data_IF_211301085618
#
_entry.id   IF_211301085618
#
_cell.length_a   1.000
_cell.length_b   1.000
_cell.length_c   1.000
_cell.angle_alpha   90.00
_cell.angle_beta   90.00
_cell.angle_gamma   90.00
#
_symmetry.space_group_name_H-M   'P 1'
#
loop_
_entity.id
_entity.type
_entity.pdbx_description
1 polymer ?
#
# COMPACT_ATOMS: atom_id res chain seq x y z
N UNK A 1 -42.70 -18.62 -0.13
CA UNK A 1 -41.95 -19.29 -1.72
C UNK A 1 -40.88 -19.62 -0.81
N UNK A 2 -40.28 -21.19 -0.71
CA UNK A 2 -39.15 -21.99 -0.76
C UNK A 2 -38.40 -21.33 -1.58
N UNK A 3 -36.71 -21.19 -0.94
CA UNK A 3 -35.96 -21.28 -1.93
C UNK A 3 -35.88 -22.55 -1.68
N UNK A 4 -35.06 -22.91 -3.34
CA UNK A 4 -34.88 -24.01 -4.08
C UNK A 4 -33.10 -24.32 -4.08
N UNK A 5 -33.07 -24.57 -2.67
CA UNK A 5 -31.76 -24.74 -1.83
C UNK A 5 -31.59 -26.13 -1.54
N UNK A 6 -30.66 -26.98 -1.70
CA UNK A 6 -30.37 -28.27 -1.48
C UNK A 6 -30.08 -28.18 -0.13
N UNK A 7 -30.26 -29.63 0.61
CA UNK A 7 -30.36 -29.83 2.31
C UNK A 7 -28.74 -29.33 2.50
N UNK A 8 -28.71 -28.18 3.53
CA UNK A 8 -27.06 -28.30 4.27
C UNK A 8 -26.35 -29.68 4.59
N UNK A 9 -25.15 -29.29 4.22
CA UNK A 9 -24.24 -30.49 4.61
C UNK A 9 -23.84 -30.21 5.62
N UNK A 10 -23.37 -31.38 6.63
CA UNK A 10 -22.64 -31.27 7.83
C UNK A 10 -21.24 -30.93 8.18
N UNK A 11 -20.88 -30.44 9.12
CA UNK A 11 -19.29 -30.18 9.33
C UNK A 11 -18.14 -31.03 8.28
N UNK A 12 -18.25 -32.32 8.98
CA UNK A 12 -17.68 -33.31 8.33
C UNK A 12 -17.46 -33.55 6.81
N UNK A 13 -19.00 -33.75 5.94
CA UNK A 13 -19.22 -33.81 4.34
C UNK A 13 -18.85 -32.40 4.17
N UNK A 14 -18.60 -30.84 4.08
CA UNK A 14 -18.37 -30.17 3.59
C UNK A 14 -16.73 -29.92 3.81
N UNK A 15 -15.78 -30.42 4.66
CA UNK A 15 -14.98 -30.58 4.67
C UNK A 15 -14.18 -31.74 3.86
N UNK A 16 -14.85 -32.66 3.67
CA UNK A 16 -14.22 -33.24 2.66
C UNK A 16 -14.55 -33.48 0.93
N UNK A 17 -15.65 -32.19 0.96
CA UNK A 17 -15.89 -31.56 -0.06
C UNK A 17 -15.46 -30.82 -0.50
N UNK A 18 -14.79 -29.96 0.19
CA UNK A 18 -13.99 -28.94 -0.32
C UNK A 18 -12.30 -29.55 -0.35
N UNK A 19 -11.83 -30.35 0.08
CA UNK A 19 -10.78 -31.51 -0.02
C UNK A 19 -10.54 -32.00 -1.27
N UNK A 20 -11.54 -32.68 -1.85
CA UNK A 20 -11.57 -33.05 -2.77
C UNK A 20 -11.85 -32.03 -3.95
N UNK A 21 -12.31 -30.62 -3.81
CA UNK A 21 -11.95 -29.16 -4.53
C UNK A 21 -11.00 -28.94 -4.61
N UNK A 22 -10.17 -28.68 -3.41
CA UNK A 22 -8.68 -28.32 -3.25
C UNK A 22 -7.54 -29.12 -4.25
N UNK A 23 -7.97 -30.61 -4.01
CA UNK A 23 -6.93 -31.74 -4.75
C UNK A 23 -6.77 -31.38 -5.91
N UNK A 24 -7.60 -30.40 -6.95
CA UNK A 24 -7.54 -30.05 -8.53
C UNK A 24 -6.87 -28.91 -8.69
N UNK A 25 -6.66 -28.37 -7.42
CA UNK A 25 -5.44 -27.02 -8.06
C UNK A 25 -3.81 -27.00 -7.74
N UNK A 26 -3.62 -26.51 -8.47
CA UNK A 26 -1.91 -26.81 -8.29
C UNK A 26 -1.51 -24.92 -7.48
N UNK A 27 -1.10 -24.98 -6.17
CA UNK A 27 -0.86 -23.89 -5.80
C UNK A 27 0.53 -23.20 -5.58
N UNK A 28 1.30 -22.36 -5.93
CA UNK A 28 2.32 -21.83 -6.44
C UNK A 28 3.35 -22.34 -5.28
N UNK A 29 3.32 -22.63 -3.97
CA UNK A 29 4.18 -23.60 -2.94
C UNK A 29 4.34 -25.07 -3.26
N UNK A 30 3.57 -25.35 -4.39
CA UNK A 30 3.95 -26.65 -4.88
C UNK A 30 4.71 -26.68 -6.13
N UNK A 31 5.35 -25.87 -6.55
CA UNK A 31 5.81 -25.69 -8.25
C UNK A 31 6.92 -23.95 -8.09
N UNK A 32 6.56 -23.60 -9.57
CA UNK A 32 7.88 -22.53 -9.69
C UNK A 32 6.42 -21.71 -9.85
N UNK A 33 6.55 -20.46 -9.61
CA UNK A 33 5.66 -19.51 -10.08
C UNK A 33 6.21 -18.49 -10.72
N UNK A 34 5.50 -18.06 -11.57
CA UNK A 34 6.55 -16.61 -12.78
C UNK A 34 5.72 -16.27 -12.50
N UNK A 35 4.02 -15.40 -12.60
CA UNK A 35 3.08 -15.26 -12.98
C UNK A 35 3.12 -13.66 -12.44
N UNK A 36 3.63 -13.04 -11.44
CA UNK A 36 3.97 -11.66 -11.47
C UNK A 36 3.20 -11.02 -11.43
N UNK A 37 2.91 -9.87 -11.64
CA UNK A 37 2.24 -8.55 -11.92
C UNK A 37 1.72 -7.72 -10.85
N UNK A 38 2.12 -7.91 -9.72
CA UNK A 38 2.09 -6.93 -8.46
C UNK A 38 2.50 -7.91 -7.19
N UNK A 39 1.86 -9.34 -7.22
CA UNK A 39 1.69 -10.24 -5.82
C UNK A 39 2.57 -11.22 -6.00
N UNK A 40 3.48 -11.40 -5.18
CA UNK A 40 4.69 -12.71 -5.51
C UNK A 40 4.40 -13.60 -4.47
N UNK A 41 4.75 -14.76 -4.97
CA UNK A 41 5.24 -15.97 -4.07
C UNK A 41 6.55 -15.70 -3.30
N UNK A 42 6.76 -15.64 -1.86
CA UNK A 42 7.94 -15.03 -1.42
C UNK A 42 8.40 -15.87 0.18
N UNK A 43 9.14 -16.30 0.94
CA UNK A 43 9.24 -16.71 2.07
C UNK A 43 8.44 -15.73 3.03
N UNK A 44 7.78 -16.63 3.60
CA UNK A 44 7.04 -16.11 5.03
C UNK A 44 7.52 -17.39 6.24
N UNK A 45 8.11 -16.39 6.88
CA UNK A 45 8.67 -17.09 7.97
C UNK A 45 7.11 -17.58 8.94
N UNK A 46 7.08 -19.00 9.87
CA UNK A 46 5.66 -19.39 10.21
C UNK A 46 5.40 -18.78 11.55
N UNK A 47 6.11 -17.82 12.05
CA UNK A 47 6.14 -16.74 13.10
C UNK A 47 5.10 -16.46 13.08
N UNK A 48 4.75 -15.53 11.72
CA UNK A 48 3.99 -14.65 11.60
C UNK A 48 2.76 -15.08 11.81
N UNK A 49 2.41 -16.36 10.69
CA UNK A 49 0.99 -17.20 11.01
C UNK A 49 0.88 -17.16 11.90
N UNK A 50 1.49 -17.93 13.08
CA UNK A 50 1.34 -17.95 14.57
C UNK A 50 0.74 -16.92 14.83
N UNK A 51 1.75 -16.05 15.39
CA UNK A 51 1.34 -14.43 16.16
C UNK A 51 0.03 -14.04 15.51
N UNK A 52 -0.03 -13.46 14.15
CA UNK A 52 -1.44 -13.45 13.47
C UNK A 52 -2.83 -13.83 13.40
N UNK A 53 -2.65 -15.42 14.11
CA UNK A 53 -3.51 -16.34 14.07
C UNK A 53 -4.14 -16.36 15.89
N UNK A 54 -2.90 -15.29 16.60
CA UNK A 54 -3.83 -15.74 17.93
C UNK A 54 -4.91 -14.19 18.03
N UNK A 55 -6.21 -14.80 19.17
CA UNK A 55 -7.33 -14.41 19.07
C UNK A 55 -7.26 -12.56 19.33
N UNK A 56 -5.87 -12.21 20.00
CA UNK A 56 -5.98 -10.64 20.61
C UNK A 56 -5.84 -9.74 19.34
N UNK A 57 -5.33 -10.73 18.56
CA UNK A 57 -4.93 -9.89 17.03
C UNK A 57 -6.07 -9.92 15.97
N UNK A 58 -6.29 -11.05 15.87
CA UNK A 58 -7.47 -11.59 15.02
C UNK A 58 -8.29 -11.60 15.15
N UNK A 59 -9.37 -11.21 16.25
CA UNK A 59 -10.68 -10.55 16.70
C UNK A 59 -10.89 -9.21 16.99
N UNK A 60 -9.68 -8.12 16.92
CA UNK A 60 -9.79 -7.03 17.16
C UNK A 60 -10.40 -6.27 16.02
N UNK A 61 -11.08 -5.06 16.29
CA UNK A 61 -11.89 -3.99 15.44
C UNK A 61 -10.72 -3.03 15.63
N UNK A 62 -11.34 -2.38 14.87
CA UNK A 62 -10.45 -0.77 14.02
C UNK A 62 -10.43 -0.22 16.08
N UNK A 63 -9.00 0.53 16.41
CA UNK A 63 -8.70 0.93 17.66
C UNK A 63 -9.33 2.27 17.47
N UNK A 64 -10.52 2.58 17.69
CA UNK A 64 -11.17 3.98 17.96
C UNK A 64 -11.25 4.36 19.92
N UNK A 65 -11.04 3.37 20.41
CA UNK A 65 -10.82 3.47 21.89
C UNK A 65 -9.80 3.36 22.21
N UNK A 66 -8.78 4.13 22.46
CA UNK A 66 -7.25 4.09 22.12
C UNK A 66 -6.66 3.43 23.91
N UNK A 67 -7.81 3.72 24.97
CA UNK A 67 -7.86 2.89 26.13
C UNK A 67 -7.88 1.19 26.24
N UNK A 68 -8.83 0.38 25.40
CA UNK A 68 -8.43 -0.46 24.97
C UNK A 68 -8.01 -1.20 23.82
N UNK A 69 -7.14 -0.54 22.77
CA UNK A 69 -6.82 -0.88 21.93
C UNK A 69 -4.82 -0.57 21.91
N UNK A 70 -4.54 -0.46 22.67
CA UNK A 70 -3.13 -0.19 23.22
C UNK A 70 -2.01 -0.94 22.18
N UNK A 71 -2.20 -1.98 22.45
CA UNK A 71 -1.43 -3.28 21.53
C UNK A 71 -1.70 -3.13 20.10
N UNK A 72 -2.91 -3.08 19.44
CA UNK A 72 -3.01 -2.37 18.06
C UNK A 72 -3.18 -1.08 17.50
N UNK A 73 -2.77 -0.13 18.53
CA UNK A 73 -2.21 0.76 17.76
C UNK A 73 -1.26 0.66 17.89
N UNK A 74 0.35 0.66 18.71
CA UNK A 74 1.57 0.33 19.13
C UNK A 74 2.04 -0.29 17.82
N UNK A 75 1.63 -1.58 17.21
CA UNK A 75 2.00 -2.37 16.14
C UNK A 75 1.54 -1.30 15.00
N UNK A 76 0.18 -0.84 14.64
CA UNK A 76 0.47 0.39 13.84
C UNK A 76 1.31 1.35 13.55
N UNK A 77 1.92 1.94 14.89
CA UNK A 77 2.73 2.74 15.22
C UNK A 77 4.20 2.26 14.22
N UNK A 78 4.23 1.26 14.81
CA UNK A 78 5.42 0.27 14.39
C UNK A 78 5.68 0.19 12.78
N UNK A 79 4.27 -0.37 12.71
CA UNK A 79 4.50 -0.53 11.10
C UNK A 79 4.62 1.42 10.15
N UNK A 80 4.05 2.00 10.62
CA UNK A 80 4.27 2.89 10.09
C UNK A 80 5.71 3.75 10.41
N UNK A 81 6.36 3.51 11.13
CA UNK A 81 7.86 4.11 11.26
C UNK A 81 8.52 3.38 10.36
N UNK A 82 8.48 1.90 10.54
CA UNK A 82 9.03 0.76 9.42
C UNK A 82 9.25 1.07 7.87
N UNK A 83 7.96 1.70 7.54
CA UNK A 83 7.60 2.55 6.21
C UNK A 83 8.50 3.16 6.22
N UNK A 84 8.18 4.27 7.01
CA UNK A 84 8.95 5.88 6.98
C UNK A 84 10.21 5.22 6.70
N UNK A 85 11.01 4.97 7.88
CA UNK A 85 12.65 3.85 7.31
C UNK A 85 12.97 3.27 6.04
N UNK A 86 12.08 2.65 5.36
CA UNK A 86 12.33 2.06 4.47
C UNK A 86 12.00 3.26 3.04
N UNK A 87 11.29 3.99 3.00
CA UNK A 87 10.90 4.95 2.13
C UNK A 87 11.95 6.02 2.26
N UNK A 88 12.49 6.34 3.14
CA UNK A 88 13.05 7.54 3.75
C UNK A 88 11.52 8.74 3.97
N UNK A 89 10.97 8.68 3.75
CA UNK A 89 9.38 9.24 4.15
C UNK A 89 9.65 10.17 5.53
N UNK A 90 8.46 11.13 5.64
CA UNK A 90 8.57 11.55 7.37
C UNK A 90 7.59 11.27 8.11
N UNK A 91 6.54 10.93 6.99
CA UNK A 91 5.07 9.79 7.78
C UNK A 91 4.65 8.79 7.01
N UNK A 92 4.13 8.05 7.45
CA UNK A 92 2.84 6.81 6.84
C UNK A 92 1.63 6.75 7.78
N UNK A 93 0.58 6.15 6.92
CA UNK A 93 -0.51 5.70 7.41
C UNK A 93 -0.38 4.33 7.95
N UNK A 94 -1.52 4.07 8.52
CA UNK A 94 -1.47 3.11 9.16
C UNK A 94 -2.07 1.84 7.87
N UNK A 95 -1.73 2.02 6.55
CA UNK A 95 -1.95 1.12 5.50
C UNK A 95 -2.96 1.66 4.84
N UNK A 96 -3.14 1.12 3.49
CA UNK A 96 -4.35 1.29 2.85
C UNK A 96 -4.80 -0.24 2.40
N UNK A 97 -6.19 -0.63 0.99
CA UNK A 97 -6.34 -1.12 1.09
C UNK A 97 -5.54 -2.37 0.04
N UNK A 98 -4.45 -1.37 -0.65
CA UNK A 98 -3.69 -2.09 -2.03
C UNK A 98 -2.38 -1.37 -2.25
N UNK A 99 -1.67 -1.75 -3.49
CA UNK A 99 -0.62 -0.67 -3.88
C UNK A 99 -1.72 0.17 -5.10
N UNK A 100 -2.39 -0.30 -5.92
CA UNK A 100 -3.24 -0.18 -6.54
C UNK A 100 -4.14 1.72 -6.41
N UNK A 101 -4.76 1.23 -5.32
CA UNK A 101 -5.79 2.18 -4.51
C UNK A 101 -4.84 2.94 -3.41
N UNK A 102 -3.54 2.37 -3.23
CA UNK A 102 -2.27 3.51 -2.37
C UNK A 102 -1.92 4.52 -3.64
N UNK A 103 -1.54 4.38 -5.13
CA UNK A 103 -1.38 5.00 -6.26
C UNK A 103 -2.82 6.28 -6.60
N UNK A 104 -3.70 5.45 -6.37
CA UNK A 104 -5.06 6.58 -6.50
C UNK A 104 -5.14 7.68 -5.68
N UNK A 105 -4.73 7.01 -4.45
CA UNK A 105 -4.99 8.35 -3.47
C UNK A 105 -3.96 9.42 -3.29
N UNK A 106 -2.62 8.83 -3.68
CA UNK A 106 -1.38 9.54 -4.25
C UNK A 106 -1.56 10.82 -5.15
N UNK A 107 -2.64 10.32 -6.36
CA UNK A 107 -2.95 11.20 -7.25
C UNK A 107 -3.72 12.04 -6.86
N UNK A 108 -4.81 11.51 -6.18
CA UNK A 108 -5.86 12.23 -5.30
C UNK A 108 -5.26 13.33 -4.12
N UNK A 109 -4.36 13.06 -3.47
CA UNK A 109 -3.70 13.79 -2.62
C UNK A 109 -2.86 14.75 -3.70
N UNK A 110 -2.41 14.96 -4.72
CA UNK A 110 -1.93 15.58 -5.58
C UNK A 110 -2.65 16.85 -6.38
N UNK A 111 -4.08 16.23 -6.75
CA UNK A 111 -4.65 17.75 -7.27
C UNK A 111 -5.08 18.29 -6.20
N UNK A 112 -5.38 17.50 -5.25
CA UNK A 112 -6.06 18.17 -3.97
C UNK A 112 -4.63 19.64 -3.29
N UNK A 113 -3.94 19.23 -3.67
CA UNK A 113 -2.75 20.02 -2.99
C UNK A 113 -2.08 21.22 -4.31
N UNK A 114 -2.60 20.77 -5.33
CA UNK A 114 -1.99 21.98 -6.26
C UNK A 114 -2.98 22.22 -7.07
N UNK A 115 -3.95 22.08 -7.06
CA UNK A 115 -5.40 21.95 -7.57
C UNK A 115 -5.23 22.15 -9.04
N UNK A 116 -3.99 21.53 -9.54
CA UNK A 116 -3.89 20.76 -11.60
C UNK A 116 -5.23 20.33 -11.79
N UNK A 117 -5.26 19.85 -12.76
CA UNK A 117 -6.21 18.76 -13.20
C UNK A 117 -5.57 17.80 -13.90
N UNK A 118 -4.19 17.14 -14.53
CA UNK A 118 -3.46 16.76 -15.30
C UNK A 118 -2.41 15.80 -14.62
N UNK A 119 -2.26 14.50 -14.85
CA UNK A 119 -1.05 13.55 -14.45
C UNK A 119 -0.85 13.08 -15.09
N UNK A 120 0.65 13.16 -15.14
CA UNK A 120 1.62 12.14 -16.05
C UNK A 120 2.05 11.15 -15.69
N UNK A 121 1.93 9.69 -16.14
CA UNK A 121 1.53 8.64 -15.85
C UNK A 121 2.69 8.14 -16.62
N UNK A 122 3.56 7.62 -16.62
CA UNK A 122 4.75 6.17 -17.52
C UNK A 122 3.93 5.39 -17.58
N UNK A 123 4.38 5.34 -19.23
CA UNK A 123 3.54 3.57 -19.08
C UNK A 123 4.32 2.66 -19.07
N UNK A 124 4.99 2.43 -18.24
CA UNK A 124 6.07 1.46 -17.45
C UNK A 124 5.47 1.42 -15.75
N UNK A 125 4.78 2.06 -15.73
CA UNK A 125 3.11 2.03 -14.33
C UNK A 125 2.57 0.61 -14.67
N UNK A 126 2.64 -0.63 -14.07
CA UNK A 126 1.50 -1.50 -14.14
C UNK A 126 0.52 -1.07 -14.41
N UNK A 127 0.18 -1.55 -15.35
CA UNK A 127 -1.29 -1.46 -16.02
C UNK A 127 -2.58 -1.03 -15.46
N UNK A 128 -2.61 -2.35 -14.24
CA UNK A 128 -3.96 -2.48 -13.15
C UNK A 128 -3.99 -1.41 -12.52
N UNK A 129 -2.50 -0.71 -12.13
CA UNK A 129 -2.63 0.16 -11.60
C UNK A 129 -3.01 1.64 -12.00
N UNK A 130 -2.79 1.75 -13.24
CA UNK A 130 -3.43 3.06 -14.31
C UNK A 130 -4.95 2.99 -14.27
N UNK A 131 -5.41 1.50 -14.52
CA UNK A 131 -6.80 1.78 -14.33
C UNK A 131 -7.52 1.63 -13.65
N UNK A 132 -7.34 1.29 -11.85
CA UNK A 132 -7.92 2.06 -10.84
C UNK A 132 -7.33 3.50 -10.93
N UNK A 133 -6.31 3.90 -10.82
CA UNK A 133 -6.18 5.37 -10.77
C UNK A 133 -7.27 6.02 -11.83
N UNK A 134 -7.61 5.68 -13.06
CA UNK A 134 -8.28 6.28 -13.87
C UNK A 134 -10.00 5.71 -13.50
N UNK A 135 -10.41 4.77 -12.74
CA UNK A 135 -11.26 4.68 -11.90
C UNK A 135 -11.89 5.65 -11.32
N UNK A 136 -11.03 5.76 -10.39
CA UNK A 136 -10.97 6.48 -9.38
C UNK A 136 -10.97 8.01 -9.44
N UNK A 137 -10.94 8.64 -10.65
CA UNK A 137 -11.05 9.67 -11.95
C UNK A 137 -12.17 9.84 -12.43
N UNK A 138 -12.37 8.99 -13.06
CA UNK A 138 -13.64 9.12 -14.17
C UNK A 138 -14.45 10.08 -13.77
N UNK A 139 -15.08 10.47 -12.81
CA UNK A 139 -16.33 11.43 -12.46
C UNK A 139 -15.28 13.02 -12.13
N UNK A 140 -14.16 13.23 -12.15
CA UNK A 140 -13.56 14.42 -12.10
C UNK A 140 -12.80 14.65 -13.58
N UNK A 141 -12.88 16.23 -13.18
CA UNK A 141 -12.40 16.85 -14.47
C UNK A 141 -11.08 16.28 -14.44
N UNK A 142 -10.42 15.44 -14.76
CA UNK A 142 -9.16 15.51 -14.71
C UNK A 142 -8.14 14.34 -16.02
N UNK A 143 -7.35 14.80 -16.31
CA UNK A 143 -6.63 14.49 -17.97
C UNK A 143 -5.45 13.47 -17.52
N UNK A 144 -4.97 12.74 -18.01
CA UNK A 144 -4.08 12.08 -18.17
C UNK A 144 -2.97 12.28 -19.60
N UNK A 145 -1.84 12.45 -19.26
CA UNK A 145 -0.58 12.28 -20.17
C UNK A 145 -0.19 11.06 -19.72
N UNK A 146 1.00 10.36 -20.71
CA UNK A 146 1.48 9.04 -20.31
C UNK A 146 3.16 9.27 -21.13
N UNK A 147 4.11 8.77 -20.13
CA UNK A 147 5.93 9.25 -20.78
C UNK A 147 5.66 8.13 -21.54
N UNK A 148 5.78 8.17 -22.58
CA UNK A 148 6.21 7.06 -23.55
C UNK A 148 7.44 5.91 -23.35
N UNK A 149 7.37 4.62 -23.84
CA UNK A 149 8.50 4.13 -23.41
C UNK A 149 9.84 3.85 -24.52
N UNK A 150 11.09 3.86 -24.05
CA UNK A 150 12.44 3.48 -24.60
C UNK A 150 12.78 2.32 -24.44
N UNK A 151 13.07 1.08 -24.86
CA UNK A 151 13.34 -0.23 -24.52
C UNK A 151 13.05 -0.98 -23.34
N UNK A 152 11.27 -0.70 -23.14
CA UNK A 152 10.86 -0.86 -21.79
C UNK A 152 11.15 0.37 -20.48
N UNK A 153 11.76 1.30 -20.67
CA UNK A 153 12.35 2.30 -19.82
C UNK A 153 11.52 4.04 -20.09
N UNK A 154 11.13 4.15 -19.02
CA UNK A 154 10.52 5.38 -19.80
C UNK A 154 11.04 6.54 -20.21
N UNK A 155 10.75 7.18 -21.29
CA UNK A 155 11.87 8.35 -22.31
C UNK A 155 11.41 9.73 -21.78
N UNK A 156 11.81 10.04 -20.66
CA UNK A 156 11.89 10.85 -19.59
C UNK A 156 12.01 12.28 -21.08
N UNK A 157 13.12 12.41 -22.15
CA UNK A 157 13.12 12.96 -22.86
C UNK A 157 11.85 13.62 -23.91
N UNK A 158 10.62 12.75 -23.32
CA UNK A 158 9.48 13.49 -24.39
C UNK A 158 8.87 13.99 -23.30
N UNK A 159 9.05 14.05 -22.28
CA UNK A 159 7.86 14.74 -21.27
C UNK A 159 7.77 16.37 -21.69
N UNK A 160 6.66 16.61 -22.03
CA UNK A 160 6.40 17.89 -22.23
C UNK A 160 6.36 18.78 -21.41
N UNK A 161 7.32 19.27 -20.91
CA UNK A 161 7.65 20.68 -19.75
C UNK A 161 6.90 21.61 -19.31
N UNK A 162 6.25 21.82 -20.64
CA UNK A 162 4.97 23.04 -20.65
C UNK A 162 3.59 22.94 -20.07
N UNK A 163 3.19 21.83 -19.78
CA UNK A 163 2.12 21.36 -19.54
C UNK A 163 2.47 21.39 -17.97
N UNK A 164 1.12 21.72 -17.32
CA UNK A 164 0.94 22.50 -15.71
C UNK A 164 0.27 20.88 -15.38
N UNK A 165 1.37 19.90 -14.35
CA UNK A 165 0.77 18.45 -14.01
C UNK A 165 0.68 18.71 -12.29
N UNK A 166 -0.12 17.96 -12.00
CA UNK A 166 -0.55 17.77 -10.29
C UNK A 166 0.49 16.92 -9.99
N UNK A 167 0.88 15.70 -10.77
CA UNK A 167 2.05 15.03 -10.31
C UNK A 167 2.57 14.07 -11.46
N UNK A 168 3.92 13.71 -11.30
CA UNK A 168 4.61 12.55 -12.29
C UNK A 168 4.29 11.31 -11.55
N UNK A 169 4.42 10.16 -12.12
CA UNK A 169 3.88 8.77 -11.45
C UNK A 169 4.94 7.78 -12.60
N UNK A 170 6.15 7.39 -11.41
CA UNK A 170 7.28 6.64 -11.65
C UNK A 170 7.08 5.25 -10.99
N UNK A 171 6.71 4.14 -11.81
CA UNK A 171 7.62 2.97 -10.89
C UNK A 171 8.96 2.41 -11.12
N UNK A 172 9.88 2.17 -10.13
CA UNK A 172 11.09 1.73 -9.88
C UNK A 172 10.99 0.29 -8.95
N UNK A 173 11.30 -1.21 -9.23
CA UNK A 173 11.62 -1.66 -10.47
C UNK A 173 9.98 -1.75 -11.14
N UNK A 174 9.73 -1.19 -12.27
CA UNK A 174 8.96 -0.79 -13.26
C UNK A 174 8.28 -2.04 -13.49
N UNK A 175 7.18 -2.08 -14.27
CA UNK A 175 6.41 -3.27 -14.58
C UNK A 175 7.17 -4.62 -15.43
N UNK A 176 8.11 -4.44 -15.89
CA UNK A 176 9.06 -5.08 -17.02
C UNK A 176 9.96 -5.70 -16.15
N UNK A 177 9.91 -4.89 -14.30
CA UNK A 177 11.55 -5.62 -14.01
C UNK A 177 12.57 -4.62 -14.07
N UNK A 178 12.62 -3.71 -14.75
CA UNK A 178 13.82 -2.79 -15.27
C UNK A 178 13.93 -1.36 -14.26
N UNK A 179 15.01 -1.23 -13.76
CA UNK A 179 14.86 0.09 -12.55
C UNK A 179 14.71 1.63 -13.49
N UNK A 180 13.92 2.77 -12.44
CA UNK A 180 13.95 3.82 -13.78
C UNK A 180 14.52 4.84 -13.06
N UNK A 181 15.58 5.82 -13.62
CA UNK A 181 16.35 7.03 -12.84
C UNK A 181 15.45 8.00 -13.19
N UNK A 182 14.99 8.25 -11.61
CA UNK A 182 13.93 9.20 -11.27
C UNK A 182 14.69 10.34 -10.57
N UNK A 183 16.21 10.15 -10.24
CA UNK A 183 16.81 11.55 -10.18
C UNK A 183 16.89 12.44 -11.18
N UNK A 184 16.59 12.18 -12.30
CA UNK A 184 17.01 12.53 -13.61
C UNK A 184 15.87 13.38 -14.10
N UNK A 185 14.55 13.47 -13.07
CA UNK A 185 13.32 13.78 -13.38
C UNK A 185 13.37 15.52 -12.92
N UNK A 186 13.16 16.46 -13.62
CA UNK A 186 13.01 18.02 -13.90
C UNK A 186 11.66 18.05 -12.49
N UNK A 187 12.18 18.49 -11.21
CA UNK A 187 11.04 18.76 -10.78
C UNK A 187 10.39 20.87 -11.09
N UNK A 188 8.93 20.75 -11.34
CA UNK A 188 8.44 21.76 -11.15
C UNK A 188 7.81 22.41 -9.69
N UNK A 189 8.36 23.32 -10.05
CA UNK A 189 6.94 24.19 -9.33
C UNK A 189 5.64 23.79 -8.54
N UNK A 190 5.22 23.21 -7.52
CA UNK A 190 4.19 22.72 -7.99
C UNK A 190 3.28 21.51 -8.25
N UNK A 191 4.76 20.87 -8.89
CA UNK A 191 4.18 19.08 -9.26
C UNK A 191 5.06 18.04 -8.47
N UNK A 192 4.16 17.21 -7.91
CA UNK A 192 4.45 16.17 -6.85
C UNK A 192 4.92 15.05 -7.58
N UNK A 193 6.14 14.40 -6.77
CA UNK A 193 6.84 13.80 -7.55
C UNK A 193 6.23 12.24 -6.87
N UNK A 194 5.50 10.91 -7.40
CA UNK A 194 4.96 9.85 -7.34
C UNK A 194 5.88 8.83 -7.22
N UNK A 195 6.63 7.96 -6.70
CA UNK A 195 7.33 6.90 -6.62
C UNK A 195 6.47 5.64 -6.16
N UNK A 196 6.35 4.53 -7.24
CA UNK A 196 5.80 3.25 -7.05
C UNK A 196 6.78 2.57 -6.67
N UNK A 197 7.23 1.55 -5.62
CA UNK A 197 8.55 0.64 -5.45
C UNK A 197 7.78 -0.78 -4.77
N UNK A 198 8.44 -1.78 -5.32
CA UNK A 198 7.89 -2.34 -4.13
C UNK A 198 9.05 -2.44 -3.80
N UNK A 199 8.43 -2.80 -1.88
CA UNK A 199 9.09 -2.58 -0.54
C UNK A 199 10.32 -3.62 -0.31
N UNK A 200 10.11 -4.42 -0.92
CA UNK A 200 11.59 -5.81 -1.17
C UNK A 200 12.75 -4.75 -1.57
N UNK A 201 12.44 -4.43 -2.70
CA UNK A 201 13.90 -3.73 -3.13
C UNK A 201 14.21 -2.98 -2.59
N UNK A 202 13.48 -2.06 -2.42
CA UNK A 202 14.19 -0.66 -1.37
C UNK A 202 15.36 -1.06 -0.41
N UNK A 203 15.56 -1.90 0.38
CA UNK A 203 16.63 -2.75 1.15
C UNK A 203 17.67 -2.63 0.20
N UNK A 204 18.16 -2.72 -0.98
CA UNK A 204 18.78 -2.50 -1.97
C UNK A 204 19.55 -1.55 -3.11
N UNK A 205 18.03 -0.88 -3.15
CA UNK A 205 18.05 0.18 -3.58
C UNK A 205 18.30 1.85 -3.00
N UNK A 206 18.76 3.26 -3.38
CA UNK A 206 17.96 4.06 -2.98
C UNK A 206 16.36 4.75 -2.71
N UNK A 207 16.41 4.77 -1.49
CA UNK A 207 14.63 5.43 -0.67
C UNK A 207 14.40 6.51 -1.74
N UNK A 208 13.03 5.88 -2.10
CA UNK A 208 12.29 7.54 -3.23
C UNK A 208 12.37 8.83 -2.50
N UNK A 209 12.57 9.06 -1.09
CA UNK A 209 12.79 10.74 -1.28
C UNK A 209 13.72 10.94 -0.95
N UNK A 210 15.19 10.21 -0.68
CA UNK A 210 16.63 10.82 -1.57
C UNK A 210 16.92 11.04 -2.77
N UNK A 211 15.85 10.21 -3.42
CA UNK A 211 15.64 10.87 -5.48
C UNK A 211 14.58 11.45 -5.50
N UNK A 212 14.31 12.16 -4.52
CA UNK A 212 13.19 13.38 -4.70
C UNK A 212 11.91 12.97 -4.77
N UNK A 213 11.26 12.29 -4.59
CA UNK A 213 10.14 11.80 -4.33
C UNK A 213 9.37 12.11 -3.59
N UNK A 214 7.94 12.91 -3.28
CA UNK A 214 7.19 13.45 -2.55
C UNK A 214 6.26 12.64 -1.32
N UNK A 215 6.10 11.28 -2.50
CA UNK A 215 4.96 10.25 -1.74
C UNK A 215 5.68 9.30 -2.19
N UNK A 216 5.87 7.94 -1.22
CA UNK A 216 5.92 6.74 -2.39
C UNK A 216 4.56 5.94 -2.07
N UNK A 217 4.03 4.86 -2.72
CA UNK A 217 3.36 3.54 -2.30
C UNK A 217 3.95 2.64 -3.19
N UNK A 218 3.20 2.11 -2.49
CA UNK A 218 3.71 0.35 -2.93
C UNK A 218 2.70 -0.57 -2.72
N UNK A 219 2.95 -2.02 -2.99
CA UNK A 219 1.74 -3.17 -2.80
C UNK A 219 3.29 -3.93 -1.39
N UNK A 220 2.14 -3.90 -0.17
CA UNK A 220 2.81 -4.36 0.77
C UNK A 220 2.83 -6.22 0.69
N UNK A 221 2.24 -6.60 -0.06
CA UNK A 221 1.85 -8.26 -0.38
C UNK A 221 3.12 -9.10 0.27
N UNK A 222 4.43 -8.46 -0.35
CA UNK A 222 5.58 -9.39 -0.02
C UNK A 222 5.95 -8.87 1.32
N UNK A 223 5.66 -8.12 1.61
CA UNK A 223 5.78 -8.13 4.08
C UNK A 223 5.28 -9.12 4.39
N UNK A 224 5.29 -10.43 4.04
CA UNK A 224 4.62 -11.62 4.76
C UNK A 224 3.64 -11.72 4.99
N UNK A 225 2.75 -11.49 3.58
CA UNK A 225 1.31 -11.88 3.25
C UNK A 225 1.20 -12.86 2.55
N UNK A 226 0.24 -13.69 2.58
CA UNK A 226 0.49 -14.95 1.08
C UNK A 226 -0.73 -14.25 0.02
N UNK A 227 -0.66 -15.05 -1.21
CA UNK A 227 -0.63 -14.19 -2.34
C UNK A 227 -2.88 -14.28 -2.01
N UNK A 228 -3.17 -15.46 -1.45
CA UNK A 228 -4.53 -15.66 -0.62
C UNK A 228 -5.62 -15.49 -2.17
N UNK A 229 -5.35 -15.80 -3.77
CA UNK A 229 -5.84 -16.11 -4.48
C UNK A 229 -6.37 -15.08 -5.01
N UNK A 230 -5.39 -13.45 -4.70
CA UNK A 230 -6.20 -12.18 -4.96
C UNK A 230 -6.33 -10.81 -4.29
N UNK A 231 -5.85 -11.82 -3.00
CA UNK A 231 -5.76 -10.84 -1.53
C UNK A 231 -6.79 -11.04 -0.58
N UNK A 232 -7.23 -10.12 0.59
CA UNK A 232 -6.51 -8.89 0.66
C UNK A 232 -5.16 -8.52 0.49
N UNK A 233 -4.68 -7.71 0.34
CA UNK A 233 -3.61 -7.35 0.04
C UNK A 233 -3.02 -6.23 1.45
N UNK A 234 -2.49 -5.58 1.31
CA UNK A 234 -1.73 -4.12 1.75
C UNK A 234 -0.95 -3.44 0.86
N UNK A 235 -1.68 -2.29 1.31
CA UNK A 235 -1.40 -0.48 0.51
C UNK A 235 -0.47 0.08 1.28
N UNK A 236 0.85 0.29 0.45
CA UNK A 236 1.74 1.34 1.32
C UNK A 236 1.52 2.90 0.96
N UNK A 237 1.55 3.52 1.59
CA UNK A 237 1.70 5.24 1.29
C UNK A 237 1.94 5.91 2.76
N UNK A 238 3.56 6.34 2.08
CA UNK A 238 4.37 7.74 2.76
C UNK A 238 4.40 8.77 2.27
N UNK A 239 4.74 10.15 2.91
CA UNK A 239 4.79 10.98 2.63
C UNK A 239 5.48 11.74 3.13
N UNK A 240 6.37 13.26 3.02
CA UNK A 240 6.70 14.18 3.02
C UNK A 240 5.65 15.14 4.50
N UNK A 241 6.69 15.67 5.81
CA UNK A 241 5.85 16.26 6.28
C UNK A 241 4.94 17.16 6.14
N UNK A 242 4.95 17.80 4.56
CA UNK A 242 4.24 18.78 3.87
C UNK A 242 3.06 18.57 3.56
N UNK A 243 2.61 17.21 3.24
CA UNK A 243 1.76 16.55 2.67
C UNK A 243 0.56 15.75 4.28
N UNK A 244 1.37 15.95 5.84
CA UNK A 244 0.98 15.39 6.77
C UNK A 244 -0.44 15.17 6.82
N UNK A 245 -1.36 16.76 6.48
CA UNK A 245 -2.82 16.86 6.88
C UNK A 245 -3.59 16.45 5.87
N UNK A 246 -2.86 15.92 4.67
CA UNK A 246 -3.65 15.84 3.32
C UNK A 246 -3.94 14.06 3.20
N UNK A 247 -3.08 13.60 4.20
CA UNK A 247 -2.63 11.86 3.66
C UNK A 247 -3.80 11.10 3.80
N UNK A 248 -4.31 10.34 3.19
CA UNK A 248 -5.19 9.23 3.38
C UNK A 248 -5.09 8.20 4.34
N UNK A 249 -6.24 7.52 4.72
CA UNK A 249 -6.51 6.87 6.07
C UNK A 249 -5.94 7.25 7.44
N UNK A 250 -5.60 6.31 7.99
CA UNK A 250 -6.06 6.42 9.80
C UNK A 250 -4.39 6.62 9.68
N UNK A 251 -4.02 7.55 10.98
CA UNK A 251 -2.38 7.73 11.62
C UNK A 251 -2.71 7.40 12.86
N UNK A 252 -1.55 6.77 13.01
CA UNK A 252 -1.57 6.84 14.75
C UNK A 252 -0.03 7.24 14.98
N UNK A 253 -0.63 8.14 16.20
CA UNK A 253 0.46 9.09 17.14
C UNK A 253 0.72 8.30 18.29
N UNK A 254 1.98 8.68 19.01
CA UNK A 254 2.57 8.90 20.16
C UNK A 254 2.28 9.45 21.06
N UNK A 255 1.46 9.32 22.10
CA UNK A 255 1.21 10.51 23.12
C UNK A 255 1.77 10.01 24.50
N UNK A 256 1.23 11.05 25.92
CA UNK A 256 1.58 10.49 26.71
C UNK A 256 0.24 10.45 28.04
N UNK A 257 -0.19 9.65 28.27
CA UNK A 257 -1.29 9.59 29.33
C UNK A 257 -1.08 10.54 30.62
N UNK A 258 -2.13 10.73 31.32
CA UNK A 258 -2.38 11.56 32.45
C UNK A 258 -1.33 11.38 33.46
N UNK A 259 -0.94 10.28 33.37
CA UNK A 259 0.17 9.95 34.82
C UNK A 259 1.93 9.63 33.94
N UNK A 260 1.92 10.51 32.52
CA UNK A 260 3.02 10.62 32.23
C UNK A 260 3.69 8.90 31.52
N UNK A 261 2.48 8.18 31.44
CA UNK A 261 3.28 6.91 30.51
C UNK A 261 3.18 6.78 28.95
N UNK A 262 3.89 6.25 28.29
CA UNK A 262 4.16 6.30 26.84
C UNK A 262 2.44 5.66 26.53
N UNK A 263 1.69 6.04 25.29
CA UNK A 263 0.31 5.55 24.70
C UNK A 263 0.20 5.85 23.60
N UNK A 264 -0.67 5.25 23.08
CA UNK A 264 -0.86 5.73 21.45
C UNK A 264 -2.37 6.31 21.39
N UNK A 265 -2.58 6.73 20.33
CA UNK A 265 -3.83 7.39 20.32
C UNK A 265 -4.08 7.65 18.15
N UNK A 266 -5.06 7.35 17.83
CA UNK A 266 -5.30 7.74 16.28
C UNK A 266 -5.42 9.45 16.49
N UNK A 267 -4.85 9.64 15.68
CA UNK A 267 -4.75 11.50 15.10
C UNK A 267 -5.05 11.96 13.79
N UNK A 268 -5.44 12.82 13.53
CA UNK A 268 -5.67 13.90 12.51
C UNK A 268 -7.04 13.52 12.02
N UNK A 269 -7.87 12.69 12.87
CA UNK A 269 -9.01 12.11 12.69
C UNK A 269 -10.42 13.03 11.76
N UNK A 270 -9.89 14.25 12.18
CA UNK A 270 -11.04 15.36 11.79
C UNK A 270 -10.68 15.40 9.95
N UNK A 271 -10.01 14.51 9.19
CA UNK A 271 -9.83 14.66 7.51
C UNK A 271 -10.54 13.25 7.29
N UNK A 272 -10.84 12.16 8.11
CA UNK A 272 -11.11 11.30 8.00
C UNK A 272 -12.77 11.66 7.21
N UNK A 273 -13.18 10.15 6.75
CA UNK A 273 -14.75 9.80 6.02
C UNK A 273 -15.91 10.14 7.15
N UNK A 274 -15.48 9.09 8.26
CA UNK A 274 -16.46 8.90 9.44
C UNK A 274 -16.67 10.35 9.99
N UNK A 275 -16.08 11.48 9.50
CA UNK A 275 -16.08 12.82 10.28
C UNK A 275 -16.69 13.76 9.38
N UNK A 276 -15.89 13.67 8.16
CA UNK A 276 -15.99 15.05 7.20
C UNK A 276 -17.27 14.29 6.39
N UNK A 277 -17.23 13.19 6.10
CA UNK A 277 -18.08 12.72 5.18
C UNK A 277 -17.83 12.65 3.20
N UNK A 278 -19.20 13.37 2.95
CA UNK A 278 -18.56 14.00 1.30
C UNK A 278 -17.55 14.80 0.94
N UNK A 279 -17.21 15.88 2.16
CA UNK A 279 -16.18 16.42 2.33
C UNK A 279 -14.74 16.04 2.99
N UNK A 280 -14.50 14.61 2.89
CA UNK A 280 -13.06 14.15 3.32
C UNK A 280 -12.49 14.45 2.16
N UNK A 281 -11.31 14.27 2.26
CA UNK A 281 -9.95 14.05 1.73
C UNK A 281 -10.04 12.79 0.80
N UNK A 282 -10.42 11.96 1.05
CA UNK A 282 -9.99 10.35 0.67
C UNK A 282 -11.41 9.48 1.13
N UNK A 283 -11.94 8.57 0.40
CA UNK A 283 -12.51 7.25 0.81
C UNK A 283 -12.26 6.22 1.73
N UNK A 284 -11.38 6.65 1.99
CA UNK A 284 -10.58 5.32 2.90
C UNK A 284 -11.30 5.17 3.86
N UNK A 285 -12.15 4.42 4.29
CA UNK A 285 -12.52 4.27 5.93
C UNK A 285 -12.12 3.30 6.99
N UNK A 286 -11.19 2.71 6.86
CA UNK A 286 -10.54 1.59 7.29
C UNK A 286 -9.41 0.91 6.45
N UNK A 287 -7.86 0.41 7.40
CA UNK A 287 -6.98 0.12 7.07
C UNK A 287 -6.80 -1.45 6.73
N UNK A 288 -5.82 -1.96 6.50
CA UNK A 288 -5.62 -3.61 6.30
C UNK A 288 -5.10 -3.80 7.50
N UNK A 289 -5.70 -3.87 8.92
CA UNK A 289 -5.22 -3.85 10.03
C UNK A 289 -4.28 -5.40 10.46
N UNK A 290 -4.48 -6.62 10.24
CA UNK A 290 -3.97 -8.14 10.60
C UNK A 290 -2.93 -7.62 9.09
N UNK A 291 -3.26 -7.25 7.69
CA UNK A 291 -2.36 -7.26 6.83
C UNK A 291 -0.77 -6.32 7.35
N UNK A 292 -0.83 -5.41 7.97
CA UNK A 292 -0.06 -4.36 9.04
C UNK A 292 0.57 -5.16 9.65
N UNK A 293 -0.22 -5.94 10.41
CA UNK A 293 0.53 -6.82 11.53
C UNK A 293 1.52 -7.70 10.94
N UNK A 294 0.97 -8.28 10.23
CA UNK A 294 1.88 -9.47 9.61
C UNK A 294 3.14 -8.57 8.83
N UNK A 295 3.00 -7.95 7.96
CA UNK A 295 4.03 -7.28 7.83
C UNK A 295 4.97 -5.84 8.67
N UNK A 296 4.60 -5.82 10.07
CA UNK A 296 5.33 -5.38 10.97
C UNK A 296 6.35 -6.43 11.70
N UNK A 297 5.36 -7.95 11.98
CA UNK A 297 6.35 -8.93 12.14
C UNK A 297 7.58 -8.95 11.24
N UNK A 298 6.84 -9.70 9.89
CA UNK A 298 7.80 -9.55 9.05
C UNK A 298 9.18 -9.10 9.22
N UNK A 299 8.75 -7.51 9.01
CA UNK A 299 9.69 -6.73 8.75
C UNK A 299 10.62 -6.76 10.37
N UNK A 300 10.29 -7.12 11.15
CA UNK A 300 10.98 -7.03 13.13
C UNK A 300 12.09 -8.64 12.43
N UNK A 301 11.54 -9.26 11.86
CA UNK A 301 12.42 -9.97 11.79
C UNK A 301 13.16 -10.45 10.76
N UNK A 302 12.67 -10.13 9.47
CA UNK A 302 13.88 -10.38 8.47
C UNK A 302 14.52 -9.11 7.98
N UNK A 303 14.39 -7.78 8.73
CA UNK A 303 14.43 -6.34 7.94
C UNK A 303 15.79 -6.23 7.73
N UNK A 304 16.94 -6.71 8.91
CA UNK A 304 18.21 -6.92 9.00
C UNK A 304 18.49 -7.44 7.81
N UNK A 305 18.19 -8.43 7.24
CA UNK A 305 18.37 -9.83 6.30
C UNK A 305 17.79 -9.59 4.97
N UNK A 306 16.68 -8.63 4.73
CA UNK A 306 16.25 -8.63 3.63
C UNK A 306 17.03 -8.43 2.67
N UNK A 307 18.24 -7.83 1.98
CA UNK A 307 19.07 -8.06 1.42
C UNK A 307 19.72 -9.90 1.03
N UNK A 308 19.90 -10.32 1.89
CA UNK A 308 19.96 -11.82 1.73
C UNK A 308 18.51 -12.28 1.16
N UNK A 309 17.75 -12.14 1.24
CA UNK A 309 16.23 -12.61 0.72
C UNK A 309 16.19 -12.84 -0.54
N UNK A 310 16.45 -11.22 -0.98
CA UNK A 310 16.35 -10.96 -2.69
C UNK A 310 17.17 -11.26 -3.08
N UNK A 311 18.68 -11.90 -3.18
CA UNK A 311 19.61 -12.64 -3.75
C UNK A 311 19.41 -14.18 -3.67
#
# INVERSE_FOLDING_TARGET
>A
ESLNLDKGLSEFEIESKIKELIHGNNPASEGLCFLGGGAYDHYIPKIIDFISSRSEFYTAYTPYQSEVSQGTLQYLFEFQSMICELSGMDIANASLYDGASSLAEACSLAINSTRKKKILISMSVNPRYIEVVKTYMQNRDITFDFIPLKNAISDISKIDYSNDYAAIVIQSPNFYGLLEEISHLKKYENTLLISVNDPLCLSSMKDPRSLGADIYVGEGQVLGNHMSYGGPYLGLFATTKKYMRKLPGRVVGKTLDKDGNEGFTLTLQTREQHIRRESATSNICTNQGLLALRATIYMSIVGKKMNEIIN
#
